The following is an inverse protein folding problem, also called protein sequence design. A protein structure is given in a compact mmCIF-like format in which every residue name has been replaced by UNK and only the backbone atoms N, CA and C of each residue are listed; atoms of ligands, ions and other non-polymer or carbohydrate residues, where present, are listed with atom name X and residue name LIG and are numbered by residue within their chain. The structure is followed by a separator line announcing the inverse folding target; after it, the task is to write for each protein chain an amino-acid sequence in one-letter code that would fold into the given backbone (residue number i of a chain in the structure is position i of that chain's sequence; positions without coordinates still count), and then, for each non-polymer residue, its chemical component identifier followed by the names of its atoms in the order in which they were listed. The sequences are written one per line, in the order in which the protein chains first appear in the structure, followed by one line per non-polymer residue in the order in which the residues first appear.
data_IF_433525332851
#
_entry.id   IF_433525332851
#
_cell.length_a   1.000
_cell.length_b   1.000
_cell.length_c   1.000
_cell.angle_alpha   90.00
_cell.angle_beta   90.00
_cell.angle_gamma   90.00
#
_symmetry.space_group_name_H-M   'P 1'
#
loop_
_entity.id
_entity.type
_entity.pdbx_description
1 polymer ?
#
# COMPACT_ATOMS: atom_id res chain seq x y z
N UNK A 1 -5.48 27.46 7.28
CA UNK A 1 -6.07 27.04 6.27
C UNK A 1 -4.69 26.54 5.48
N UNK A 2 -3.72 26.90 5.51
CA UNK A 2 -2.21 26.39 4.74
C UNK A 2 -2.15 25.35 5.62
N UNK A 3 -1.94 25.31 6.68
CA UNK A 3 -1.18 24.30 7.47
C UNK A 3 -2.19 22.81 7.34
N UNK A 4 -3.37 22.88 7.38
CA UNK A 4 -4.35 22.03 7.43
C UNK A 4 -4.23 21.43 6.00
N UNK A 5 -4.45 22.06 4.72
CA UNK A 5 -3.81 21.45 3.20
C UNK A 5 -2.08 21.09 2.92
N UNK A 6 -1.70 21.92 3.97
CA UNK A 6 -0.09 21.17 4.17
C UNK A 6 -0.06 20.15 4.38
N UNK A 7 -0.29 19.52 5.37
CA UNK A 7 -0.77 18.48 6.27
C UNK A 7 -1.33 17.22 5.30
N UNK A 8 -2.71 17.70 4.36
CA UNK A 8 -3.12 16.79 3.68
C UNK A 8 -2.29 16.38 2.34
N UNK A 9 -1.81 17.14 2.23
CA UNK A 9 -1.02 17.22 1.17
C UNK A 9 0.71 16.20 1.01
N UNK A 10 0.95 16.63 2.25
CA UNK A 10 2.48 15.73 2.68
C UNK A 10 1.46 13.76 2.78
N UNK A 11 0.43 14.10 3.40
CA UNK A 11 -0.23 12.71 3.23
C UNK A 11 -0.53 11.88 2.12
N UNK A 12 -0.80 12.86 1.18
CA UNK A 12 -1.45 12.45 0.05
C UNK A 12 -0.54 12.65 -0.83
N UNK A 13 0.83 12.71 -1.00
CA UNK A 13 2.31 12.68 -1.71
C UNK A 13 2.23 11.19 -1.13
N UNK A 14 2.36 10.80 -0.12
CA UNK A 14 2.80 9.44 0.11
C UNK A 14 1.34 8.42 -0.18
N UNK A 15 0.44 8.49 -0.58
CA UNK A 15 -0.99 7.73 -1.02
C UNK A 15 -0.32 7.75 -2.81
N UNK A 16 0.10 8.89 -3.46
CA UNK A 16 0.69 8.57 -4.62
C UNK A 16 1.71 7.91 -4.91
N UNK A 17 2.75 7.91 -3.77
CA UNK A 17 4.06 6.92 -4.21
C UNK A 17 3.74 4.94 -4.06
N UNK A 18 2.47 5.20 -3.54
CA UNK A 18 2.17 3.82 -3.06
C UNK A 18 1.67 3.46 -4.40
N UNK A 19 0.50 4.34 -5.30
CA UNK A 19 -0.12 4.30 -6.56
C UNK A 19 0.69 3.99 -7.72
N UNK A 20 1.82 4.65 -7.67
CA UNK A 20 2.71 5.10 -8.69
C UNK A 20 3.77 3.73 -8.73
N UNK A 21 3.89 3.08 -7.61
CA UNK A 21 4.80 2.01 -7.11
C UNK A 21 3.82 0.61 -7.49
N UNK A 22 2.30 0.67 -7.35
CA UNK A 22 1.84 -0.18 -7.80
C UNK A 22 1.75 -0.30 -9.46
N UNK A 23 1.67 0.60 -9.52
CA UNK A 23 1.36 1.02 -11.44
C UNK A 23 2.74 0.81 -11.91
N UNK A 24 4.03 1.16 -11.64
CA UNK A 24 5.36 0.00 -12.00
C UNK A 24 5.52 -0.85 -11.87
N UNK A 25 4.94 -1.46 -10.95
CA UNK A 25 4.76 -3.34 -10.56
C UNK A 25 3.74 -3.90 -11.65
N UNK A 26 2.69 -2.91 -11.89
CA UNK A 26 1.72 -3.88 -13.08
C UNK A 26 2.19 -3.68 -14.41
N UNK A 27 3.22 -2.61 -14.77
CA UNK A 27 3.29 -2.36 -16.15
C UNK A 27 4.55 -3.12 -16.13
N UNK A 28 5.48 -3.80 -14.92
CA UNK A 28 6.87 -4.22 -15.34
C UNK A 28 6.71 -5.68 -15.66
N UNK A 29 7.90 -5.82 -16.80
CA UNK A 29 7.89 -7.14 -17.34
C UNK A 29 9.35 -7.79 -16.81
N UNK A 30 9.70 -7.58 -15.60
CA UNK A 30 10.47 -8.15 -14.39
C UNK A 30 10.14 -9.48 -14.91
N UNK A 31 10.93 -10.18 -14.89
CA UNK A 31 11.06 -11.54 -14.52
C UNK A 31 11.13 -12.03 -13.17
N UNK A 32 11.58 -11.04 -12.41
CA UNK A 32 12.07 -11.25 -10.61
C UNK A 32 10.53 -11.02 -9.94
N UNK A 33 10.23 -11.23 -9.17
CA UNK A 33 9.24 -11.04 -8.05
C UNK A 33 9.67 -9.23 -7.66
N UNK A 34 8.66 -8.67 -7.80
CA UNK A 34 8.74 -7.72 -6.41
C UNK A 34 8.87 -7.57 -4.84
N UNK A 35 9.41 -7.55 -3.93
CA UNK A 35 9.20 -7.21 -2.53
C UNK A 35 8.07 -6.71 -2.21
N UNK A 36 7.29 -7.33 -1.35
CA UNK A 36 6.52 -6.83 -0.48
C UNK A 36 7.22 -5.72 0.77
N UNK A 37 7.75 -6.72 1.83
CA UNK A 37 8.47 -6.07 3.20
C UNK A 37 9.96 -5.53 2.15
N UNK A 38 10.19 -4.74 2.73
CA UNK A 38 11.23 -3.75 2.89
C UNK A 38 12.78 -4.56 3.11
N UNK A 39 12.91 -5.77 3.81
CA UNK A 39 13.77 -6.12 4.98
C UNK A 39 13.36 -7.73 4.90
N UNK A 40 13.10 -8.39 4.05
CA UNK A 40 13.20 -9.85 3.74
C UNK A 40 13.46 -10.13 2.19
N UNK A 41 13.95 -11.26 1.77
CA UNK A 41 13.88 -12.18 0.42
C UNK A 41 12.98 -12.43 -0.18
N UNK A 42 12.27 -12.51 -1.06
CA UNK A 42 11.09 -12.58 -1.68
C UNK A 42 11.02 -13.91 -1.84
N UNK A 43 10.15 -15.22 -1.00
CA UNK A 43 10.50 -16.48 -1.46
C UNK A 43 10.02 -17.00 -3.03
N UNK A 44 11.02 -18.26 -3.15
CA UNK A 44 10.48 -18.85 -4.58
C UNK A 44 8.88 -18.70 -4.85
N UNK A 45 8.57 -18.10 -6.20
CA UNK A 45 7.50 -17.92 -7.07
C UNK A 45 6.91 -18.53 -8.32
N UNK A 46 6.44 -19.09 -8.17
CA UNK A 46 5.91 -20.70 -9.85
C UNK A 46 5.43 -18.85 -10.52
N UNK A 47 4.39 -18.28 -10.53
CA UNK A 47 3.90 -17.71 -11.40
C UNK A 47 4.47 -16.28 -11.10
N UNK A 48 5.44 -15.61 -11.79
CA UNK A 48 6.20 -14.22 -11.37
C UNK A 48 5.06 -12.91 -11.63
N UNK A 49 4.40 -13.00 -13.07
CA UNK A 49 3.53 -12.53 -14.08
C UNK A 49 2.21 -11.98 -12.42
N UNK A 50 1.57 -13.26 -12.29
CA UNK A 50 0.34 -13.56 -11.44
C UNK A 50 0.91 -12.80 -10.37
N UNK A 51 1.96 -12.66 -9.94
CA UNK A 51 2.22 -12.93 -8.14
C UNK A 51 2.19 -11.11 -8.76
N UNK A 52 3.20 -10.74 -9.21
CA UNK A 52 3.69 -8.95 -9.55
C UNK A 52 2.61 -8.23 -10.03
N UNK A 53 1.51 -8.69 -10.56
CA UNK A 53 -0.25 -8.01 -10.85
C UNK A 53 -1.26 -7.92 -9.84
N UNK A 54 -1.03 -9.09 -8.90
CA UNK A 54 -1.72 -9.08 -7.89
C UNK A 54 -1.24 -8.20 -6.76
N UNK A 55 -0.01 -8.19 -6.59
CA UNK A 55 0.95 -6.70 -5.66
C UNK A 55 1.16 -5.66 -6.10
N UNK A 56 0.74 -5.67 -7.21
CA UNK A 56 0.87 -3.63 -8.24
C UNK A 56 -0.85 -3.24 -7.76
N UNK A 57 -1.51 -4.48 -7.87
CA UNK A 57 -3.14 -4.07 -7.83
C UNK A 57 -3.51 -3.49 -5.77
N UNK A 58 -2.78 -3.99 -5.04
CA UNK A 58 -2.60 -4.52 -3.61
C UNK A 58 -2.23 -2.90 -3.12
N UNK A 59 -0.80 -2.32 -3.79
CA UNK A 59 -0.24 -1.11 -3.67
C UNK A 59 -0.65 0.39 -4.16
N UNK A 60 -1.38 -0.36 -5.46
CA UNK A 60 -2.57 1.22 -5.92
C UNK A 60 -3.65 1.19 -5.04
N UNK A 61 -4.33 0.03 -4.62
CA UNK A 61 -6.06 -0.07 -3.91
C UNK A 61 -5.40 0.54 -2.31
N UNK A 62 -4.30 0.19 -1.85
CA UNK A 62 -3.70 0.59 -0.59
C UNK A 62 -3.48 2.28 -0.80
N UNK A 63 -2.85 2.82 -1.61
CA UNK A 63 -2.57 3.94 -1.71
C UNK A 63 -4.09 4.44 -1.42
N UNK A 64 -4.58 4.38 -2.77
CA UNK A 64 -6.28 5.23 -2.40
C UNK A 64 -6.78 5.09 -1.24
N UNK A 65 -6.68 3.98 -0.67
CA UNK A 65 -7.72 4.18 0.59
C UNK A 65 -6.53 5.27 1.44
N UNK A 66 -5.11 4.99 1.67
CA UNK A 66 -4.36 5.92 2.63
C UNK A 66 -4.94 7.20 1.92
N UNK A 67 -5.02 7.59 1.02
CA UNK A 67 -5.26 9.16 0.72
C UNK A 67 -6.76 9.54 1.39
N UNK A 68 -7.66 8.70 1.30
CA UNK A 68 -9.26 8.84 1.91
C UNK A 68 -8.94 8.93 3.14
N UNK A 69 -8.70 7.78 3.67
CA UNK A 69 -7.95 8.18 5.52
C UNK A 69 -7.59 9.50 5.64
N UNK A 70 -6.78 10.22 5.03
CA UNK A 70 -6.35 11.43 5.17
C UNK A 70 -6.84 12.90 5.34
N UNK A 71 -8.32 12.46 4.79
CA UNK A 71 -9.44 13.22 4.43
C UNK A 71 -10.23 14.28 5.97
N UNK A 72 -9.85 13.60 6.81
CA UNK A 72 -9.81 14.50 8.32
C UNK A 72 -8.92 15.44 8.56
N UNK A 73 -7.41 15.27 8.26
CA UNK A 73 -6.62 16.53 8.60
C UNK A 73 -7.57 17.22 7.56
N UNK A 74 -8.14 18.05 6.55
CA UNK A 74 -8.55 18.91 6.04
C UNK A 74 -9.27 19.56 7.26
N UNK A 75 -10.27 19.13 7.99
CA UNK A 75 -11.06 19.14 9.22
C UNK A 75 -10.57 20.16 10.28
N UNK A 76 -9.64 19.86 10.67
CA UNK A 76 -9.08 21.16 11.28
C UNK A 76 -7.95 20.83 12.34
N UNK A 77 -6.95 21.87 12.71
CA UNK A 77 -5.87 21.58 13.40
C UNK A 77 -6.22 20.73 15.18
N UNK A 78 -5.32 20.07 15.67
CA UNK A 78 -5.86 19.73 17.27
C UNK A 78 -7.27 18.84 17.40
N UNK A 79 -7.96 18.79 16.13
CA UNK A 79 -9.41 17.81 15.95
C UNK A 79 -8.86 16.37 16.36
N UNK A 80 -10.19 15.59 17.47
CA UNK A 80 -9.51 14.43 17.61
C UNK A 80 -10.02 13.59 16.49
N UNK A 81 -10.54 14.05 15.55
CA UNK A 81 -10.28 13.39 14.22
C UNK A 81 -9.31 13.07 13.57
N UNK A 82 -8.06 13.32 14.12
CA UNK A 82 -6.75 13.36 13.94
C UNK A 82 -6.59 11.78 13.94
N UNK A 83 -6.92 10.87 14.63
CA UNK A 83 -7.23 9.57 15.31
C UNK A 83 -7.63 8.89 14.24
N UNK A 84 -8.46 9.04 13.26
CA UNK A 84 -9.06 8.72 12.24
C UNK A 84 -7.42 7.72 11.47
N UNK A 85 -6.78 9.04 10.76
CA UNK A 85 -5.83 8.96 9.61
C UNK A 85 -4.89 7.99 10.58
N UNK A 86 -4.62 7.89 11.72
CA UNK A 86 -3.48 7.13 12.51
C UNK A 86 -3.96 5.62 12.80
N UNK A 87 -5.19 5.80 13.03
CA UNK A 87 -5.57 4.25 13.45
C UNK A 87 -5.97 3.71 11.92
N UNK A 88 -6.70 4.27 11.46
CA UNK A 88 -6.88 3.63 9.50
C UNK A 88 -5.55 3.26 8.92
N UNK A 89 -4.68 4.13 9.21
CA UNK A 89 -3.25 3.22 8.26
C UNK A 89 -2.70 2.19 9.16
N UNK A 90 -3.13 2.47 10.35
CA UNK A 90 -2.65 1.27 11.31
C UNK A 90 -3.38 -0.22 10.92
N UNK A 91 -4.63 -0.17 10.52
CA UNK A 91 -5.41 -1.00 10.15
C UNK A 91 -5.27 -1.43 8.65
N UNK A 92 -5.44 -0.26 7.78
CA UNK A 92 -5.13 -0.76 6.34
C UNK A 92 -3.66 -1.61 6.38
N UNK A 93 -2.33 -0.73 7.14
CA UNK A 93 -1.65 -1.57 6.49
C UNK A 93 -1.81 -3.29 6.93
N UNK A 94 -2.11 -3.49 8.35
CA UNK A 94 -2.30 -5.05 9.13
C UNK A 94 -3.32 -5.38 7.98
N UNK A 95 -4.56 -5.01 7.00
CA UNK A 95 -4.97 -5.45 6.29
C UNK A 95 -4.56 -5.81 5.14
N UNK A 96 -3.05 -5.20 4.81
CA UNK A 96 -2.50 -5.28 3.72
C UNK A 96 -1.12 -6.43 4.03
N UNK A 97 -1.02 -6.64 5.26
CA UNK A 97 0.09 -7.40 5.00
C UNK A 97 -0.65 -9.05 5.21
N UNK A 98 -2.08 -8.77 6.39
CA UNK A 98 -2.54 -10.34 5.38
C UNK A 98 -3.24 -10.55 4.27
N UNK A 99 -3.68 -9.62 3.42
CA UNK A 99 -3.53 -9.99 2.24
C UNK A 99 -2.50 -10.64 1.06
N UNK A 100 -1.63 -9.92 1.51
CA UNK A 100 -0.24 -10.08 0.80
C UNK A 100 0.01 -11.85 1.35
N UNK A 101 0.09 -12.12 2.90
CA UNK A 101 0.97 -13.50 3.07
C UNK A 101 -0.53 -14.15 2.83
N UNK A 102 -1.36 -14.05 3.62
CA UNK A 102 -2.43 -14.78 3.30
C UNK A 102 -3.26 -15.17 1.72
N UNK A 103 -3.10 -14.15 0.91
CA UNK A 103 -3.73 -14.20 -0.09
C UNK A 103 -2.78 -14.05 -1.78
N UNK A 104 -2.23 -13.55 -1.31
CA UNK A 104 -0.73 -13.49 -2.48
C UNK A 104 0.49 -14.65 -2.74
N UNK A 105 0.77 -14.03 -1.63
CA UNK A 105 2.22 -14.91 -1.48
C UNK A 105 1.72 -16.40 -0.94
N UNK A 106 0.88 -17.09 -0.15
CA UNK A 106 0.60 -18.31 -0.38
C UNK A 106 -0.02 -18.73 -1.87
N UNK A 107 -0.71 -18.02 -2.38
CA UNK A 107 -1.62 -18.84 -3.50
C UNK A 107 0.03 -18.77 -4.56
N UNK A 108 1.00 -17.77 -4.64
CA UNK A 108 1.95 -18.10 -6.12
C UNK A 108 3.18 -18.64 -5.63
N UNK A 109 3.63 -18.78 -4.24
CA UNK A 109 4.98 -19.67 -3.45
C UNK A 109 5.04 -21.20 -4.15
N UNK A 110 5.73 -20.95 -4.60
CA UNK A 110 6.26 -22.33 -5.56
C UNK A 110 5.86 -23.36 -4.46
N UNK A 111 5.34 -24.19 -4.78
CA UNK A 111 5.41 -25.89 -3.25
C UNK A 111 6.58 -26.60 -3.66
N UNK A 112 6.89 -27.22 -2.11
CA UNK A 112 8.07 -27.88 -2.42
C UNK A 112 7.82 -29.32 -3.08
#
# INVERSE_FOLDING_TARGET
MEERLLSFIVWAIMGVLFIVMGIYILNSKKAKPFGFWANAEVVPIEDVKGYNRALGILWCVYGVLFVLIGLPLLDGQNSGLIMIPVLGAMFISIAAMVVYVVGIESKYRKRK
#
